data_IF_881464395760
#
_entry.id   IF_881464395760
#
_cell.length_a   1.000
_cell.length_b   1.000
_cell.length_c   1.000
_cell.angle_alpha   90.00
_cell.angle_beta   90.00
_cell.angle_gamma   90.00
#
_symmetry.space_group_name_H-M   'P 1'
#
loop_
_entity.id
_entity.type
_entity.pdbx_description
1 polymer ?
#
# COMPACT_ATOMS: atom_id res chain seq x y z
N UNK A 1 -17.65 3.13 12.19
CA UNK A 1 -16.63 3.37 12.78
C UNK A 1 -15.80 2.37 11.29
N UNK A 2 -15.22 3.19 9.98
CA UNK A 2 -14.85 2.34 9.21
C UNK A 2 -13.54 1.70 9.45
N UNK A 3 -14.00 0.19 9.32
CA UNK A 3 -12.71 -0.62 9.69
C UNK A 3 -11.48 -0.23 8.30
N UNK A 4 -10.12 -0.08 8.95
CA UNK A 4 -9.08 -0.24 7.52
C UNK A 4 -9.34 -1.20 6.99
N UNK A 5 -9.51 -0.68 5.94
CA UNK A 5 -9.19 -1.93 4.33
C UNK A 5 -8.06 -2.88 4.50
N UNK A 6 -6.63 -2.37 5.02
CA UNK A 6 -5.72 -3.09 5.15
C UNK A 6 -5.34 -3.02 6.90
N UNK A 7 -4.49 -3.92 7.11
CA UNK A 7 -3.99 -4.05 8.19
C UNK A 7 -2.32 -4.31 8.24
N UNK A 8 -1.50 -4.10 9.34
CA UNK A 8 -0.05 -3.96 9.59
C UNK A 8 0.01 -5.50 9.51
N UNK A 9 1.32 -5.87 9.00
CA UNK A 9 1.96 -7.30 8.82
C UNK A 9 1.43 -8.14 7.77
N UNK A 10 0.29 -7.74 7.03
CA UNK A 10 -0.28 -8.07 6.09
C UNK A 10 0.74 -7.79 4.29
N UNK A 11 0.37 -9.03 3.95
CA UNK A 11 0.64 -8.73 2.53
C UNK A 11 0.04 -8.93 1.43
N UNK A 12 0.66 -8.03 0.14
CA UNK A 12 0.05 -7.64 -1.22
C UNK A 12 0.60 -7.25 -1.77
N UNK A 13 -0.03 -6.78 -3.17
CA UNK A 13 0.11 -6.79 -4.14
C UNK A 13 -0.30 -5.29 -5.15
N UNK A 14 0.89 -4.73 -5.16
CA UNK A 14 0.35 -2.93 -5.63
C UNK A 14 1.71 -2.56 -6.56
N UNK A 15 0.77 -1.05 -7.37
CA UNK A 15 1.86 -0.51 -7.97
C UNK A 15 2.32 0.72 -7.76
N UNK A 16 3.93 0.30 -7.55
CA UNK A 16 5.10 1.01 -6.83
C UNK A 16 5.11 2.78 -7.73
N UNK A 17 5.08 2.49 -9.34
CA UNK A 17 5.23 3.68 -9.78
C UNK A 17 3.98 3.78 -10.95
N UNK A 18 3.46 4.94 -11.31
CA UNK A 18 2.81 5.74 -11.95
C UNK A 18 1.11 5.25 -12.10
N UNK A 19 0.57 4.59 -11.17
CA UNK A 19 -0.29 4.10 -11.21
C UNK A 19 -1.03 2.65 -12.18
N UNK A 20 -2.37 2.50 -11.79
CA UNK A 20 -2.63 1.16 -12.68
C UNK A 20 -2.89 1.05 -14.02
N UNK A 21 -1.52 2.02 -14.33
CA UNK A 21 -1.80 2.15 -16.51
C UNK A 21 -0.22 1.80 -16.51
N UNK A 22 -0.16 0.16 -16.90
CA UNK A 22 0.81 -0.18 -17.62
C UNK A 22 2.19 -0.11 -16.90
N UNK A 23 2.59 -0.69 -15.49
CA UNK A 23 3.62 -0.46 -14.75
C UNK A 23 3.64 -1.73 -14.39
N UNK A 24 4.53 -2.75 -14.07
CA UNK A 24 4.78 -4.20 -12.96
C UNK A 24 4.09 -4.01 -11.74
N UNK A 25 3.30 -4.69 -11.61
CA UNK A 25 3.31 -4.99 -9.72
C UNK A 25 4.26 -5.19 -9.05
N UNK A 26 4.31 -4.56 -8.08
CA UNK A 26 5.04 -5.82 -6.62
C UNK A 26 4.44 -6.27 -5.55
N UNK A 27 5.13 -7.07 -5.24
CA UNK A 27 4.67 -7.70 -3.89
C UNK A 27 5.18 -6.75 -2.48
N UNK A 28 4.80 -6.47 -1.33
CA UNK A 28 5.33 -5.96 -0.09
C UNK A 28 4.52 -6.50 0.90
N UNK A 29 4.66 -6.20 2.12
CA UNK A 29 4.34 -5.90 3.39
C UNK A 29 3.76 -4.54 4.10
N UNK A 30 2.78 -4.46 4.59
CA UNK A 30 2.26 -3.31 4.75
C UNK A 30 2.97 -3.29 6.57
N UNK A 31 3.45 -2.70 6.70
CA UNK A 31 4.58 -2.29 7.73
C UNK A 31 3.69 -1.14 8.87
N UNK A 32 3.06 -0.25 8.11
CA UNK A 32 1.91 1.07 9.04
C UNK A 32 0.84 1.44 7.73
N UNK A 33 -0.42 1.44 8.34
CA UNK A 33 -2.06 1.68 7.81
C UNK A 33 -1.28 3.27 8.29
N UNK A 34 -2.11 4.49 7.14
CA UNK A 34 -2.22 5.41 7.44
C UNK A 34 -4.14 5.76 7.29
N UNK A 35 -4.32 6.00 8.44
CA UNK A 35 -5.66 5.75 8.33
C UNK A 35 -6.13 7.24 8.69
N UNK A 36 -5.58 8.22 8.79
CA UNK A 36 -5.57 9.89 9.22
C UNK A 36 -6.00 10.34 7.70
N UNK A 37 -7.09 10.94 7.73
CA UNK A 37 -6.88 12.09 6.50
C UNK A 37 -5.86 13.05 7.00
N UNK A 38 -4.34 13.16 6.63
CA UNK A 38 -3.73 14.41 6.64
C UNK A 38 -4.04 15.54 5.90
N UNK A 39 -3.28 16.86 6.41
CA UNK A 39 -4.37 17.68 6.14
C UNK A 39 -3.99 18.27 4.12
N UNK A 40 -3.93 16.87 3.31
CA UNK A 40 -3.63 16.64 2.10
C UNK A 40 -4.82 15.98 1.76
N UNK A 41 -5.77 15.86 3.01
CA UNK A 41 -6.71 14.91 2.12
C UNK A 41 -6.13 13.26 1.41
N UNK A 42 -5.00 12.66 2.08
CA UNK A 42 -4.78 11.01 1.64
C UNK A 42 -4.68 10.18 2.34
N UNK A 43 -5.38 9.60 2.17
CA UNK A 43 -5.21 8.21 3.22
C UNK A 43 -4.42 6.87 2.78
N UNK A 44 -3.85 5.99 3.18
CA UNK A 44 -2.47 5.47 2.29
C UNK A 44 -2.29 4.40 3.59
N UNK A 45 -1.33 3.16 3.32
CA UNK A 45 -0.73 2.42 3.52
C UNK A 45 1.18 2.40 3.33
N UNK A 46 2.23 2.35 4.11
CA UNK A 46 3.42 2.19 4.24
C UNK A 46 3.57 0.86 3.95
N UNK A 47 4.20 0.14 2.88
CA UNK A 47 4.50 -1.18 2.31
C UNK A 47 6.45 -1.01 2.41
N UNK A 48 6.68 -2.17 2.75
CA UNK A 48 8.13 -2.67 2.48
C UNK A 48 7.98 -3.46 1.30
N UNK A 49 8.74 -2.80 0.65
CA UNK A 49 8.90 -3.93 -0.76
C UNK A 49 9.56 -5.49 -1.12
N UNK A 50 9.23 -6.26 -1.07
CA UNK A 50 9.60 -7.49 -1.21
C UNK A 50 11.13 -7.95 -1.88
N UNK A 51 11.03 -7.26 -3.24
CA UNK A 51 12.23 -7.14 -3.88
C UNK A 51 13.26 -6.11 -3.30
N UNK A 52 12.91 -5.48 -2.79
CA UNK A 52 14.33 -4.12 -2.50
C UNK A 52 14.45 -4.22 -1.11
N UNK A 53 13.62 -4.36 0.20
CA UNK A 53 13.59 -4.04 1.25
C UNK A 53 13.41 -2.66 1.59
N UNK A 54 12.86 -1.79 0.73
CA UNK A 54 12.40 -0.32 0.99
C UNK A 54 10.90 -0.48 1.45
N UNK A 55 10.80 0.52 2.44
CA UNK A 55 9.69 0.90 2.31
C UNK A 55 8.99 2.39 1.72
N UNK A 56 7.75 2.61 1.32
CA UNK A 56 7.14 3.49 0.62
C UNK A 56 5.67 3.71 1.11
N UNK A 57 5.43 4.59 1.20
CA UNK A 57 4.05 5.20 1.38
C UNK A 57 2.93 4.82 -0.10
N UNK A 58 2.16 4.31 -0.13
CA UNK A 58 1.34 3.59 -1.73
C UNK A 58 -0.44 4.09 -1.13
N UNK A 59 -0.78 4.73 -2.14
CA UNK A 59 -2.33 5.42 -1.78
C UNK A 59 -2.95 3.65 -1.86
N UNK A 60 -3.75 2.98 -0.82
CA UNK A 60 -4.94 2.31 -0.96
C UNK A 60 -5.25 2.28 -2.15
N UNK A 61 -5.37 2.72 -2.91
CA UNK A 61 -6.26 2.76 -4.66
C UNK A 61 -5.33 1.94 -5.60
N UNK A 62 -3.68 1.91 -5.47
CA UNK A 62 -2.52 1.69 -6.39
C UNK A 62 -2.56 0.09 -5.58
N UNK A 63 -3.14 -0.40 -4.66
CA UNK A 63 -3.09 -1.98 -3.97
C UNK A 63 -4.42 -2.53 -5.11
N UNK A 64 -3.83 -3.54 -5.64
CA UNK A 64 -4.64 -4.47 -6.66
C UNK A 64 -5.23 -5.68 -5.63
N UNK A 65 -4.36 -6.54 -4.70
CA UNK A 65 -5.22 -7.06 -4.04
C UNK A 65 -4.11 -7.60 -3.07
N UNK A 66 -4.80 -8.13 -1.72
CA UNK A 66 -4.28 -9.11 -0.55
C UNK A 66 -3.82 -9.73 -1.28
N UNK A 67 -2.40 -10.58 -0.98
CA UNK A 67 -1.76 -11.93 -1.25
C UNK A 67 -2.08 -12.17 0.54
N UNK A 68 -2.23 -13.89 0.61
CA UNK A 68 -2.09 -14.45 1.67
C UNK A 68 -0.69 -15.21 1.85
#
# INVERSE_FOLDING_TARGET
MSSPRYAEGQKVEYYPIGGKSRTSTSTGTITRVMTEPDAAGSTGVMIENDNTGKRSAVKEDNIERTIE
#
